data_IF_466270877119
#
_entry.id   IF_466270877119
#
_cell.length_a   1.000
_cell.length_b   1.000
_cell.length_c   1.000
_cell.angle_alpha   90.00
_cell.angle_beta   90.00
_cell.angle_gamma   90.00
#
_symmetry.space_group_name_H-M   'P 1'
#
loop_
_entity.id
_entity.type
_entity.pdbx_description
1 polymer ?
#
# COMPACT_ATOMS: atom_id res chain seq x y z
N UNK A 1 -11.52 -14.84 17.39
CA UNK A 1 -10.00 -14.90 18.14
C UNK A 1 -9.29 -13.97 17.01
N UNK A 2 -7.92 -13.84 18.08
CA UNK A 2 -6.94 -13.17 17.53
C UNK A 2 -6.21 -13.47 16.09
N UNK A 3 -6.01 -12.67 15.31
CA UNK A 3 -5.43 -13.33 13.62
C UNK A 3 -3.86 -13.91 14.39
N UNK A 4 -2.91 -15.00 14.29
CA UNK A 4 -1.84 -14.99 15.06
C UNK A 4 -0.94 -14.66 13.73
N UNK A 5 -1.22 -14.65 12.19
CA UNK A 5 -0.29 -14.43 11.62
C UNK A 5 0.49 -13.00 11.36
N UNK A 6 -0.92 -12.19 11.55
CA UNK A 6 -0.88 -10.75 11.32
C UNK A 6 -0.37 -9.98 12.66
N UNK A 7 -0.09 -10.66 13.69
CA UNK A 7 -0.62 -9.74 14.96
C UNK A 7 1.32 -10.68 15.88
N UNK A 8 1.58 -9.52 16.92
CA UNK A 8 2.97 -10.24 17.48
C UNK A 8 2.19 -10.96 17.61
N UNK A 9 3.03 -12.73 18.50
CA UNK A 9 3.15 -13.82 19.20
C UNK A 9 2.84 -13.43 20.35
N UNK A 10 1.93 -14.01 20.72
CA UNK A 10 1.64 -14.19 22.42
C UNK A 10 3.04 -15.21 23.04
N UNK A 11 3.48 -14.61 23.75
CA UNK A 11 4.71 -15.41 24.52
C UNK A 11 3.86 -16.49 25.38
N UNK A 12 3.06 -16.09 25.81
CA UNK A 12 1.92 -16.80 26.93
C UNK A 12 1.21 -18.31 26.36
N UNK A 13 0.56 -17.89 25.19
CA UNK A 13 -0.53 -18.78 24.64
C UNK A 13 -0.11 -20.40 24.80
N UNK A 14 0.95 -20.90 24.79
CA UNK A 14 1.17 -21.78 24.94
C UNK A 14 1.90 -22.78 26.40
N UNK A 15 1.63 -21.45 27.07
CA UNK A 15 2.32 -21.77 28.60
C UNK A 15 0.66 -21.76 29.62
N UNK A 16 0.61 -21.01 30.61
CA UNK A 16 -0.68 -20.95 31.55
C UNK A 16 -1.89 -21.30 30.56
N UNK A 17 -3.35 -21.60 30.72
CA UNK A 17 -3.90 -21.30 31.02
C UNK A 17 -4.72 -20.46 31.61
N UNK A 18 -5.75 -19.92 31.31
CA UNK A 18 -6.33 -18.95 31.77
C UNK A 18 -6.57 -18.77 33.29
N UNK A 19 -7.15 -20.29 33.27
CA UNK A 19 -7.45 -21.12 35.17
C UNK A 19 -6.20 -21.37 35.91
N UNK A 20 -4.90 -21.47 35.30
CA UNK A 20 -4.03 -21.16 35.96
C UNK A 20 -2.94 -20.26 36.17
N UNK A 21 -3.85 -19.29 36.81
CA UNK A 21 -3.57 -17.96 37.43
C UNK A 21 -2.38 -17.03 36.90
N UNK A 22 -2.32 -16.48 36.05
CA UNK A 22 -1.47 -16.14 34.88
C UNK A 22 -0.82 -15.10 35.91
N UNK A 23 -1.41 -14.54 36.96
CA UNK A 23 -1.03 -13.21 37.93
C UNK A 23 -0.22 -13.80 38.97
N UNK A 24 -0.19 -15.01 39.41
CA UNK A 24 0.91 -15.60 40.18
C UNK A 24 2.06 -16.11 39.77
N UNK A 25 2.00 -16.56 38.62
CA UNK A 25 3.56 -16.49 37.91
C UNK A 25 3.94 -15.39 37.41
N UNK A 26 3.15 -14.10 37.21
CA UNK A 26 4.17 -13.15 37.09
C UNK A 26 4.21 -12.08 38.43
N UNK A 27 3.83 -13.07 40.29
CA UNK A 27 4.32 -11.97 41.29
C UNK A 27 6.09 -12.46 41.77
N UNK A 28 6.54 -11.52 42.01
CA UNK A 28 7.94 -11.83 42.27
C UNK A 28 8.94 -12.31 42.75
N UNK A 29 8.08 -13.65 43.11
CA UNK A 29 9.01 -14.68 43.59
C UNK A 29 9.41 -16.32 43.26
N UNK A 30 9.09 -16.79 41.89
CA UNK A 30 9.02 -17.19 41.03
C UNK A 30 9.78 -17.46 40.17
N UNK A 31 11.46 -17.28 40.09
CA UNK A 31 12.47 -17.92 39.45
C UNK A 31 12.02 -19.21 38.78
N UNK A 32 11.13 -19.27 37.80
CA UNK A 32 11.11 -20.47 37.34
C UNK A 32 11.88 -21.17 36.49
N UNK A 33 12.51 -22.11 36.90
CA UNK A 33 13.40 -22.82 35.67
C UNK A 33 12.67 -22.76 34.20
N UNK A 34 13.52 -22.35 33.14
CA UNK A 34 12.50 -22.24 31.85
C UNK A 34 12.37 -20.76 31.59
N UNK A 35 11.06 -20.66 30.86
CA UNK A 35 10.37 -19.19 30.92
C UNK A 35 10.26 -18.59 31.52
N UNK A 36 10.97 -18.05 32.25
CA UNK A 36 10.88 -17.03 33.53
C UNK A 36 9.78 -15.50 32.70
N UNK A 37 8.83 -15.69 33.70
CA UNK A 37 8.30 -14.31 33.21
C UNK A 37 8.41 -13.02 33.84
N UNK A 38 9.01 -12.11 33.12
CA UNK A 38 9.34 -10.89 33.51
C UNK A 38 8.20 -10.19 33.21
N UNK A 39 8.16 -9.15 34.27
CA UNK A 39 6.95 -7.69 34.01
C UNK A 39 8.27 -6.74 33.69
N UNK A 40 8.35 -6.36 32.15
CA UNK A 40 9.54 -5.65 31.78
C UNK A 40 8.72 -4.45 31.18
N UNK A 41 9.66 -2.99 31.43
CA UNK A 41 9.07 -1.96 30.43
C UNK A 41 9.52 -1.91 28.99
N UNK A 42 9.02 -1.73 28.20
CA UNK A 42 9.39 -1.15 26.90
C UNK A 42 10.77 -1.48 26.55
N UNK A 43 11.89 -1.98 25.97
CA UNK A 43 12.84 -1.34 25.94
C UNK A 43 13.34 0.13 24.96
N UNK A 44 12.20 0.71 24.18
CA UNK A 44 12.62 2.13 24.22
C UNK A 44 12.16 3.24 25.40
N UNK A 45 12.09 2.26 26.57
CA UNK A 45 11.88 3.17 27.93
C UNK A 45 13.30 3.12 28.81
N UNK A 46 14.17 3.69 28.90
CA UNK A 46 15.67 4.13 29.76
C UNK A 46 15.34 3.63 31.34
N UNK A 47 14.48 3.53 31.32
CA UNK A 47 13.97 3.77 33.17
C UNK A 47 12.77 2.75 33.08
N UNK A 48 12.91 1.42 33.73
CA UNK A 48 11.65 0.50 33.63
C UNK A 48 11.09 1.00 35.38
N UNK A 49 10.73 1.59 35.23
CA UNK A 49 9.61 1.98 36.45
C UNK A 49 8.45 1.00 36.47
N UNK A 50 8.11 0.38 37.42
CA UNK A 50 7.13 -0.36 37.99
C UNK A 50 5.58 -0.12 37.44
N UNK A 51 5.37 1.46 36.81
CA UNK A 51 4.21 2.01 36.53
C UNK A 51 3.84 1.33 34.63
N UNK A 52 5.12 0.93 33.51
CA UNK A 52 4.46 0.64 32.42
C UNK A 52 3.28 -0.07 32.56
N UNK A 53 2.06 0.40 32.03
CA UNK A 53 1.10 -0.14 31.78
C UNK A 53 1.02 -1.10 30.23
N UNK A 54 2.55 -1.13 29.64
CA UNK A 54 2.63 -2.09 28.48
C UNK A 54 2.81 -3.39 28.74
N UNK A 55 1.40 -4.08 28.49
CA UNK A 55 2.21 -5.34 28.66
C UNK A 55 2.40 -5.94 28.00
N UNK A 56 2.47 -5.31 26.48
CA UNK A 56 2.93 -6.34 25.18
C UNK A 56 4.57 -6.42 25.21
N UNK A 57 5.39 -6.05 25.61
CA UNK A 57 6.68 -7.05 25.89
C UNK A 57 6.60 -7.36 27.06
N UNK A 58 5.52 -7.84 28.01
CA UNK A 58 5.54 -9.14 28.61
C UNK A 58 6.36 -10.13 28.56
N UNK A 59 6.34 -11.27 28.67
CA UNK A 59 7.28 -12.75 28.68
C UNK A 59 6.11 -13.56 29.34
N UNK A 60 5.89 -14.64 28.30
CA UNK A 60 4.87 -15.82 29.39
C UNK A 60 6.04 -16.51 29.64
N UNK A 61 5.33 -17.21 31.13
CA UNK A 61 5.77 -18.19 31.52
C UNK A 61 5.40 -19.68 31.07
N UNK A 62 5.91 -20.68 31.16
CA UNK A 62 5.65 -21.82 30.91
C UNK A 62 5.08 -22.87 31.88
N UNK A 63 4.07 -23.75 31.77
CA UNK A 63 3.35 -24.29 32.90
C UNK A 63 4.42 -24.60 33.90
N UNK A 64 4.12 -24.70 34.83
CA UNK A 64 4.71 -25.98 36.21
C UNK A 64 4.20 -26.95 36.13
N UNK A 65 5.47 -27.90 36.33
CA UNK A 65 5.42 -29.25 36.25
C UNK A 65 4.10 -30.34 36.78
N UNK A 66 3.82 -29.48 38.15
CA UNK A 66 2.26 -29.99 38.67
C UNK A 66 1.14 -29.39 37.86
N UNK A 67 1.06 -28.67 36.95
CA UNK A 67 -0.01 -28.13 36.66
C UNK A 67 -0.09 -28.86 35.05
N UNK A 68 0.86 -29.15 34.34
CA UNK A 68 1.43 -30.06 33.25
C UNK A 68 0.54 -31.76 33.55
N UNK A 69 1.21 -31.67 34.57
CA UNK A 69 0.71 -33.11 34.76
C UNK A 69 -1.20 -33.35 34.99
N UNK A 70 -1.43 -31.96 35.48
CA UNK A 70 -2.81 -32.03 35.92
C UNK A 70 -3.69 -31.94 33.94
N UNK A 71 -2.82 -31.76 33.04
CA UNK A 71 -3.47 -30.90 31.80
C UNK A 71 -4.79 -32.09 31.37
N UNK A 72 -5.98 -32.73 31.65
CA UNK A 72 -6.73 -33.33 30.81
C UNK A 72 -7.72 -32.94 29.90
N UNK A 73 -7.58 -31.81 29.58
CA UNK A 73 -8.24 -31.05 28.41
C UNK A 73 -9.83 -30.74 28.59
N UNK A 74 -10.12 -31.01 29.76
CA UNK A 74 -11.21 -30.53 30.73
C UNK A 74 -11.57 -29.11 31.50
N UNK A 75 -12.18 -28.13 31.33
CA UNK A 75 -12.64 -26.74 32.06
C UNK A 75 -10.71 -26.08 32.08
N UNK A 76 -10.72 -26.12 33.30
CA UNK A 76 -9.68 -25.40 33.66
C UNK A 76 -8.67 -25.83 33.34
N UNK A 77 -8.27 -27.22 33.23
CA UNK A 77 -7.13 -28.09 32.83
C UNK A 77 -6.59 -27.76 30.96
N UNK A 78 -7.50 -27.20 30.51
CA UNK A 78 -7.72 -27.69 29.03
C UNK A 78 -6.57 -26.98 28.69
N UNK A 79 -5.90 -27.55 27.25
CA UNK A 79 -4.91 -27.43 26.40
C UNK A 79 -5.59 -26.28 25.64
N UNK A 80 -4.72 -24.88 25.60
CA UNK A 80 -5.17 -24.26 24.40
C UNK A 80 -5.12 -24.00 23.08
N UNK A 81 -5.90 -24.21 22.58
CA UNK A 81 -6.67 -24.27 21.22
C UNK A 81 -6.26 -23.77 20.47
N UNK A 82 -5.39 -23.80 18.73
CA UNK A 82 -5.84 -22.79 17.87
C UNK A 82 -6.61 -23.89 16.89
N UNK A 83 -7.19 -22.74 15.77
CA UNK A 83 -8.28 -22.92 14.93
C UNK A 83 -7.72 -22.31 13.61
N UNK A 84 -7.96 -22.94 12.39
CA UNK A 84 -7.82 -22.13 11.29
C UNK A 84 -9.31 -21.87 10.38
N UNK A 85 -9.66 -21.53 9.72
CA UNK A 85 -10.83 -21.04 9.05
C UNK A 85 -10.19 -20.41 7.68
N UNK A 86 -11.45 -20.88 6.88
CA UNK A 86 -11.15 -20.59 5.16
C UNK A 86 -11.79 -20.11 4.81
N UNK A 87 -11.95 -18.57 4.62
CA UNK A 87 -12.53 -17.52 4.06
C UNK A 87 -12.63 -16.72 2.21
N UNK A 88 -13.86 -16.98 1.86
CA UNK A 88 -13.36 -16.33 0.53
C UNK A 88 -13.93 -15.01 0.06
N UNK A 89 -13.57 -14.22 -0.74
CA UNK A 89 -13.62 -12.80 -0.97
C UNK A 89 -13.82 -13.03 -2.41
N UNK A 90 -15.63 -12.57 -2.60
CA UNK A 90 -15.97 -12.45 -4.04
C UNK A 90 -15.43 -11.02 -4.12
N UNK A 91 -15.39 -11.47 -6.08
CA UNK A 91 -14.95 -10.08 -6.42
C UNK A 91 -15.78 -9.60 -7.88
N UNK A 92 -16.68 -8.78 -7.47
CA UNK A 92 -17.93 -8.13 -8.57
C UNK A 92 -16.89 -7.68 -10.08
N UNK A 93 -17.10 -8.11 -11.07
CA UNK A 93 -16.63 -6.89 -12.49
C UNK A 93 -17.89 -6.76 -12.90
N UNK A 94 -17.25 -5.32 -13.07
CA UNK A 94 -17.94 -4.47 -14.00
C UNK A 94 -17.30 -3.57 -15.20
N UNK A 95 -17.86 -3.43 -15.99
CA UNK A 95 -17.46 -3.18 -17.34
C UNK A 95 -17.73 -1.98 -17.95
N UNK A 96 -16.58 -1.74 -18.60
CA UNK A 96 -15.91 -0.27 -19.40
C UNK A 96 -16.22 -0.46 -20.86
N UNK A 97 -16.87 0.34 -21.38
CA UNK A 97 -17.15 0.44 -22.64
C UNK A 97 -17.03 1.85 -23.22
N UNK A 98 -16.33 1.81 -24.67
CA UNK A 98 -15.97 3.34 -25.25
C UNK A 98 -16.27 2.88 -26.53
N UNK A 99 -16.71 3.79 -27.30
CA UNK A 99 -16.97 3.77 -28.87
C UNK A 99 -16.56 4.91 -29.26
N UNK A 100 -16.28 4.54 -30.81
CA UNK A 100 -16.04 5.66 -31.82
C UNK A 100 -16.88 5.39 -33.11
N UNK A 101 -16.94 6.63 -33.97
CA UNK A 101 -18.11 6.71 -35.25
C UNK A 101 -16.92 7.68 -36.28
N UNK A 102 -16.98 6.99 -36.96
CA UNK A 102 -16.62 8.02 -38.00
C UNK A 102 -16.57 7.84 -39.50
N UNK A 103 -16.58 9.09 -40.53
CA UNK A 103 -17.53 8.49 -41.93
C UNK A 103 -16.57 8.50 -42.62
N UNK A 104 -17.26 7.57 -43.68
CA UNK A 104 -16.40 6.73 -44.42
C UNK A 104 -15.16 8.53 -45.25
N UNK A 105 -16.23 9.19 -45.64
CA UNK A 105 -15.52 10.60 -46.29
C UNK A 105 -13.96 11.13 -45.38
N UNK A 106 -14.29 10.55 -44.21
CA UNK A 106 -13.25 11.29 -43.38
C UNK A 106 -11.66 10.37 -43.66
N UNK A 107 -12.06 9.19 -43.72
CA UNK A 107 -11.22 7.73 -43.73
C UNK A 107 -10.60 8.04 -45.53
N UNK A 108 -11.53 8.34 -46.17
CA UNK A 108 -10.50 8.27 -47.22
C UNK A 108 -9.48 9.58 -47.77
N UNK A 109 -10.20 10.64 -47.21
CA UNK A 109 -9.16 12.04 -46.80
C UNK A 109 -8.11 11.63 -46.23
N UNK A 110 -7.92 10.82 -45.19
CA UNK A 110 -6.79 10.98 -44.48
C UNK A 110 -6.16 10.37 -44.72
N UNK A 111 -6.67 8.97 -45.85
CA UNK A 111 -5.73 8.16 -46.51
C UNK A 111 -5.20 9.18 -47.51
N UNK A 112 -5.76 9.49 -47.87
CA UNK A 112 -5.32 10.38 -49.71
C UNK A 112 -4.53 11.30 -49.10
N UNK A 113 -4.05 12.38 -48.01
CA UNK A 113 -3.78 13.03 -47.98
C UNK A 113 -2.46 12.89 -47.01
N UNK A 114 -2.57 11.61 -45.93
CA UNK A 114 -1.97 11.79 -44.81
C UNK A 114 -1.07 10.52 -45.54
N UNK A 115 -1.70 9.45 -45.70
CA UNK A 115 -1.70 8.33 -46.04
C UNK A 115 -1.96 7.18 -44.77
N UNK A 116 -2.65 7.70 -43.51
CA UNK A 116 -2.66 7.11 -42.53
C UNK A 116 -4.33 6.80 -42.74
N UNK A 117 -4.47 5.58 -42.26
CA UNK A 117 -5.74 4.61 -41.74
C UNK A 117 -6.45 5.21 -40.60
N UNK A 118 -7.80 5.58 -40.37
CA UNK A 118 -8.35 6.07 -39.40
C UNK A 118 -8.72 5.57 -38.59
N UNK A 119 -9.13 4.07 -39.33
CA UNK A 119 -9.47 3.04 -38.30
C UNK A 119 -8.40 2.92 -37.20
N UNK A 120 -7.24 2.60 -37.62
CA UNK A 120 -5.90 1.96 -36.79
C UNK A 120 -5.84 2.96 -35.77
N UNK A 121 -5.63 4.21 -36.22
CA UNK A 121 -5.81 5.66 -35.02
C UNK A 121 -7.03 5.75 -34.73
N UNK A 122 -8.15 5.65 -34.75
CA UNK A 122 -8.99 5.59 -33.78
C UNK A 122 -8.84 4.44 -32.26
N UNK A 123 -8.71 3.06 -33.16
CA UNK A 123 -8.35 2.28 -31.96
C UNK A 123 -7.29 2.25 -31.03
N UNK A 124 -5.72 2.73 -31.82
CA UNK A 124 -4.76 3.49 -30.96
C UNK A 124 -5.38 4.75 -29.81
N UNK A 125 -5.90 5.40 -30.10
CA UNK A 125 -6.65 6.20 -29.31
C UNK A 125 -7.10 5.92 -28.46
N UNK A 126 -8.30 4.72 -28.81
CA UNK A 126 -9.53 4.30 -27.61
C UNK A 126 -8.74 3.47 -26.59
N UNK A 127 -7.98 2.36 -27.57
CA UNK A 127 -7.36 1.47 -26.47
C UNK A 127 -6.33 2.20 -25.39
N UNK A 128 -5.61 3.71 -25.95
CA UNK A 128 -4.70 4.17 -24.68
C UNK A 128 -5.53 4.98 -24.16
N UNK A 129 -6.62 5.53 -24.00
CA UNK A 129 -7.37 6.35 -23.27
C UNK A 129 -8.06 5.08 -22.27
N UNK A 130 -8.56 3.88 -22.54
CA UNK A 130 -8.91 3.11 -21.66
C UNK A 130 -7.99 2.12 -20.50
N UNK A 131 -7.37 2.25 -21.54
CA UNK A 131 -6.29 2.02 -20.35
C UNK A 131 -5.05 2.63 -19.48
N UNK A 132 -5.15 4.07 -19.90
CA UNK A 132 -4.77 4.96 -19.01
C UNK A 132 -6.39 5.63 -18.17
N UNK A 133 -7.48 5.34 -18.14
CA UNK A 133 -8.46 5.74 -17.25
C UNK A 133 -8.16 4.34 -16.12
N UNK A 134 -8.04 2.82 -16.57
CA UNK A 134 -7.79 1.81 -15.35
C UNK A 134 -6.60 2.10 -14.77
N UNK A 135 -5.70 2.56 -15.54
CA UNK A 135 -4.33 2.81 -14.46
C UNK A 135 -4.56 4.01 -13.60
N UNK A 136 -5.20 5.04 -13.79
CA UNK A 136 -6.00 5.93 -12.89
C UNK A 136 -6.58 5.64 -11.79
N UNK A 137 -7.86 5.36 -12.11
CA UNK A 137 -8.68 4.27 -10.95
C UNK A 137 -7.58 3.87 -10.16
N UNK A 138 -6.83 2.56 -10.83
CA UNK A 138 -6.36 2.00 -10.00
C UNK A 138 -5.14 2.96 -9.15
N UNK A 139 -4.23 3.99 -9.23
CA UNK A 139 -3.42 4.64 -8.38
C UNK A 139 -4.25 5.35 -7.56
N UNK A 140 -5.43 5.91 -7.93
CA UNK A 140 -6.27 6.65 -7.22
C UNK A 140 -7.23 5.92 -5.96
N UNK A 141 -7.48 4.34 -6.31
CA UNK A 141 -7.72 3.73 -5.08
C UNK A 141 -6.30 3.64 -3.87
N UNK A 142 -5.28 3.50 -5.04
CA UNK A 142 -4.28 3.09 -3.75
C UNK A 142 -4.39 4.55 -2.61
N UNK A 143 -4.24 5.71 -3.26
CA UNK A 143 -4.25 6.55 -2.71
C UNK A 143 -5.54 6.90 -1.73
N UNK A 144 -6.39 6.39 -2.01
CA UNK A 144 -7.80 6.62 -0.95
C UNK A 144 -7.70 5.33 -0.18
N UNK A 145 -7.15 4.52 -0.49
CA UNK A 145 -7.22 2.81 0.57
C UNK A 145 -5.89 3.04 1.55
N UNK A 146 -5.08 3.84 1.04
CA UNK A 146 -4.02 3.49 1.91
C UNK A 146 -4.16 4.35 3.35
N UNK A 147 -3.41 3.79 4.52
CA UNK A 147 -3.59 4.28 5.71
C UNK A 147 -2.23 5.37 5.40
N UNK A 148 -2.71 6.52 6.95
CA UNK A 148 -2.08 7.72 7.26
C UNK A 148 -0.48 7.47 7.79
N UNK A 149 0.24 7.89 6.80
CA UNK A 149 1.92 7.36 7.12
C UNK A 149 2.18 8.75 8.45
N UNK A 150 3.51 8.75 8.48
CA UNK A 150 3.94 10.31 9.06
C UNK A 150 3.48 10.45 10.72
N UNK A 151 2.68 8.93 11.23
CA UNK A 151 2.03 9.45 12.28
C UNK A 151 2.72 9.67 13.52
N UNK A 152 4.22 8.98 13.61
CA UNK A 152 5.23 9.80 15.04
C UNK A 152 6.48 10.69 14.57
N UNK A 153 6.85 11.37 14.89
CA UNK A 153 8.11 12.56 15.27
C UNK A 153 7.48 13.64 14.04
N UNK A 154 6.07 13.78 13.77
CA UNK A 154 6.29 15.08 13.07
C UNK A 154 5.30 15.83 13.56
N UNK A 155 5.25 17.24 13.64
CA UNK A 155 4.70 18.87 13.79
C UNK A 155 2.93 17.95 13.71
N UNK A 156 2.61 17.02 12.31
CA UNK A 156 1.21 16.77 12.30
C UNK A 156 0.96 15.45 11.57
N UNK A 157 0.28 14.49 11.66
CA UNK A 157 -0.01 13.15 11.63
C UNK A 157 -0.36 13.35 10.17
N UNK A 158 0.76 12.54 9.41
CA UNK A 158 0.00 12.43 7.88
C UNK A 158 0.77 13.07 7.01
N UNK A 159 1.70 13.94 7.63
CA UNK A 159 2.15 15.40 6.87
C UNK A 159 3.57 15.40 7.35
N UNK A 160 4.59 15.81 6.35
CA UNK A 160 5.97 16.09 6.58
C UNK A 160 5.94 17.35 5.93
N UNK A 161 6.78 17.88 6.95
CA UNK A 161 7.05 19.55 6.59
C UNK A 161 8.66 19.42 6.38
N UNK A 162 8.99 20.30 5.37
CA UNK A 162 10.43 20.15 5.39
C UNK A 162 11.00 21.08 5.88
N UNK A 163 9.90 21.91 6.68
CA UNK A 163 11.61 23.08 7.12
C UNK A 163 10.89 22.72 9.05
N UNK A 164 10.21 22.20 9.37
CA UNK A 164 9.77 21.82 10.93
C UNK A 164 10.07 20.37 10.91
N UNK A 165 10.28 19.27 10.17
CA UNK A 165 10.26 17.90 10.76
C UNK A 165 11.52 17.63 10.28
N UNK A 166 12.29 17.89 9.26
CA UNK A 166 13.63 18.15 8.60
C UNK A 166 14.61 18.76 9.14
N UNK A 167 15.77 18.25 10.16
CA UNK A 167 16.82 18.81 10.76
C UNK A 167 17.86 19.27 9.38
N UNK A 168 17.88 19.96 8.54
CA UNK A 168 18.90 20.35 7.79
C UNK A 168 18.71 21.90 7.51
N UNK A 169 19.83 22.47 7.00
CA UNK A 169 20.18 24.25 6.92
C UNK A 169 20.24 24.04 5.41
N UNK A 170 20.37 23.10 4.75
CA UNK A 170 20.51 23.06 3.26
C UNK A 170 19.21 21.96 2.87
N UNK A 171 18.69 23.03 1.38
CA UNK A 171 17.61 21.82 0.72
C UNK A 171 18.26 20.36 0.75
N UNK A 172 19.04 20.58 0.52
CA UNK A 172 19.51 18.90 0.17
C UNK A 172 19.81 18.04 1.21
N UNK A 173 20.16 18.53 2.33
CA UNK A 173 20.14 17.62 3.98
C UNK A 173 18.55 17.57 4.20
N UNK A 174 18.01 18.42 3.49
CA UNK A 174 16.19 18.74 4.34
C UNK A 174 15.84 17.38 3.46
N UNK A 175 15.81 17.21 2.17
CA UNK A 175 15.67 16.11 1.31
C UNK A 175 16.09 14.66 1.67
N UNK A 176 17.13 14.80 1.91
CA UNK A 176 17.47 13.44 2.82
C UNK A 176 16.91 13.09 4.19
N UNK A 177 16.09 14.39 4.67
CA UNK A 177 15.57 14.09 5.79
C UNK A 177 14.07 13.46 5.08
N UNK A 178 13.41 13.55 4.26
CA UNK A 178 12.39 12.96 3.66
C UNK A 178 12.53 11.71 3.25
N UNK A 179 13.88 10.98 2.81
CA UNK A 179 13.89 10.31 2.81
C UNK A 179 14.40 9.05 3.87
N UNK A 180 14.84 9.18 4.98
CA UNK A 180 14.53 8.82 6.30
C UNK A 180 13.14 8.76 6.62
N UNK A 181 12.17 9.57 6.16
CA UNK A 181 11.19 9.33 6.60
C UNK A 181 10.19 8.58 5.57
N UNK A 182 10.66 8.22 4.48
CA UNK A 182 9.92 6.96 3.58
C UNK A 182 10.82 5.55 4.20
N UNK A 183 11.80 5.26 4.80
CA UNK A 183 12.23 4.79 5.21
C UNK A 183 11.76 4.22 6.32
N UNK A 184 11.67 4.79 7.28
CA UNK A 184 10.06 4.59 8.71
C UNK A 184 9.00 3.98 8.04
N UNK A 185 8.36 4.77 7.25
CA UNK A 185 6.81 4.69 6.34
C UNK A 185 7.09 2.81 5.96
N UNK A 186 8.33 2.70 5.30
CA UNK A 186 8.59 1.34 4.73
C UNK A 186 8.90 0.22 6.37
N UNK A 187 9.12 0.90 6.79
CA UNK A 187 9.75 0.06 7.95
C UNK A 187 7.86 -0.31 8.44
N UNK A 188 7.52 0.69 9.40
CA UNK A 188 5.98 0.72 10.06
C UNK A 188 5.26 -0.52 8.87
N UNK A 189 5.23 -0.42 7.51
CA UNK A 189 4.49 -1.53 6.99
C UNK A 189 5.29 -2.80 7.11
N UNK A 190 6.27 -3.18 7.46
CA UNK A 190 7.28 -4.43 8.06
C UNK A 190 6.00 -5.00 9.11
N UNK A 191 6.21 -3.42 9.61
CA UNK A 191 5.88 -4.09 11.47
C UNK A 191 4.48 -4.49 11.25
N UNK A 192 3.74 -3.80 10.86
CA UNK A 192 2.05 -4.13 10.57
C UNK A 192 1.77 -5.06 9.97
N UNK A 193 2.12 -5.07 8.67
CA UNK A 193 1.64 -6.53 8.05
C UNK A 193 2.72 -7.97 8.43
N UNK A 194 3.87 -7.97 8.51
CA UNK A 194 4.44 -9.09 9.04
C UNK A 194 4.80 -9.67 7.61
N UNK A 195 4.72 -9.49 6.54
CA UNK A 195 5.13 -9.96 5.60
C UNK A 195 6.07 -9.43 4.82
N UNK A 196 6.55 -7.53 4.95
CA UNK A 196 7.87 -7.63 4.56
C UNK A 196 8.16 -5.98 4.19
N UNK A 197 8.69 -5.33 3.96
CA UNK A 197 9.10 -4.26 3.96
C UNK A 197 8.64 -3.05 2.65
N UNK A 198 8.00 -2.09 2.90
CA UNK A 198 8.04 -1.52 1.40
C UNK A 198 8.70 -1.13 0.70
N UNK A 199 8.38 -2.17 -0.87
CA UNK A 199 9.43 -1.71 -1.85
C UNK A 199 8.54 -0.90 -3.49
N UNK A 200 7.49 -0.54 -2.61
CA UNK A 200 7.30 0.46 -3.70
C UNK A 200 7.10 1.92 -3.55
N UNK A 201 7.14 2.83 -4.20
CA UNK A 201 6.78 4.24 -4.04
C UNK A 201 6.12 5.07 -5.30
N UNK A 202 5.03 5.16 -5.09
CA UNK A 202 4.44 6.12 -5.60
C UNK A 202 4.09 7.49 -5.37
N UNK A 203 4.94 8.71 -5.98
CA UNK A 203 5.01 9.98 -5.60
C UNK A 203 4.45 10.65 -6.85
N UNK A 204 4.40 12.35 -6.58
CA UNK A 204 4.35 13.35 -7.34
C UNK A 204 6.01 13.88 -7.90
N UNK A 205 5.55 14.27 -9.12
CA UNK A 205 7.57 14.75 -9.90
C UNK A 205 8.26 15.22 -9.38
N UNK A 206 7.60 16.23 -8.55
CA UNK A 206 8.43 17.32 -7.71
C UNK A 206 8.86 16.35 -6.76
N UNK A 207 8.30 15.78 -5.49
CA UNK A 207 8.92 14.95 -4.49
C UNK A 207 9.98 14.12 -5.50
N UNK A 208 9.71 13.34 -6.74
CA UNK A 208 10.60 12.89 -7.48
C UNK A 208 12.18 13.31 -7.74
N UNK A 209 11.61 14.74 -7.96
CA UNK A 209 12.75 15.83 -8.72
C UNK A 209 13.55 15.67 -7.17
N UNK A 210 13.30 16.38 -5.81
CA UNK A 210 14.10 16.17 -4.92
C UNK A 210 14.54 15.35 -4.38
N UNK A 211 13.86 13.67 -4.34
CA UNK A 211 14.94 12.62 -4.62
C UNK A 211 16.19 12.86 -5.11
N UNK A 212 15.83 12.85 -6.33
CA UNK A 212 16.58 13.30 -7.30
C UNK A 212 18.24 13.98 -6.83
N UNK A 213 17.70 15.56 -6.51
CA UNK A 213 18.43 16.37 -6.09
C UNK A 213 19.18 15.98 -4.83
N UNK A 214 18.65 14.95 -4.14
CA UNK A 214 19.05 14.39 -2.59
C UNK A 214 20.63 13.44 -3.20
N UNK A 215 20.77 12.98 -4.61
CA UNK A 215 21.73 11.95 -5.01
C UNK A 215 21.42 10.77 -4.27
N UNK A 216 20.27 9.91 -4.91
CA UNK A 216 20.00 8.91 -3.79
C UNK A 216 18.66 8.20 -5.21
N UNK A 217 18.24 9.00 -5.78
CA UNK A 217 17.82 8.02 -7.12
C UNK A 217 18.12 7.89 -8.57
N UNK A 218 18.52 7.00 -8.60
CA UNK A 218 19.31 6.34 -9.90
C UNK A 218 18.06 5.92 -10.70
N UNK A 219 17.87 6.80 -11.90
CA UNK A 219 17.45 6.88 -12.92
C UNK A 219 17.54 5.90 -14.22
N UNK A 220 16.43 5.12 -14.17
CA UNK A 220 16.78 4.52 -15.55
C UNK A 220 17.25 5.15 -16.75
N UNK A 221 18.40 4.85 -17.31
CA UNK A 221 18.79 5.30 -18.92
C UNK A 221 17.51 5.67 -19.64
N UNK A 222 16.97 5.16 -19.88
CA UNK A 222 15.38 5.66 -20.77
C UNK A 222 14.56 6.84 -20.41
N UNK A 223 15.05 7.06 -19.26
CA UNK A 223 14.35 8.48 -18.66
C UNK A 223 15.32 9.79 -18.62
N UNK A 224 16.14 9.36 -18.68
CA UNK A 224 17.14 10.81 -18.82
C UNK A 224 17.15 11.44 -19.53
N UNK A 225 16.73 11.16 -21.03
CA UNK A 225 16.52 11.80 -21.83
C UNK A 225 15.23 12.85 -22.56
N UNK A 226 13.92 12.33 -22.09
CA UNK A 226 12.71 12.60 -21.82
C UNK A 226 12.10 12.10 -20.55
N UNK A 227 11.29 12.98 -19.68
CA UNK A 227 10.24 12.39 -18.81
C UNK A 227 9.17 12.34 -19.67
N UNK A 228 9.13 11.25 -20.94
CA UNK A 228 8.39 10.35 -21.76
C UNK A 228 7.41 10.01 -20.86
N UNK A 229 6.36 10.26 -20.04
CA UNK A 229 5.27 9.44 -19.81
C UNK A 229 5.09 8.71 -20.51
N UNK A 230 5.34 7.10 -20.51
CA UNK A 230 4.21 5.89 -21.40
C UNK A 230 3.26 7.29 -21.97
N UNK A 231 2.83 6.21 -22.60
CA UNK A 231 1.47 6.30 -23.47
C UNK A 231 0.16 5.71 -22.19
N UNK A 232 0.26 5.35 -21.86
CA UNK A 232 -0.48 4.15 -20.44
C UNK A 232 -0.17 5.00 -19.08
N UNK A 233 0.59 6.89 -18.94
CA UNK A 233 0.31 7.18 -17.89
C UNK A 233 1.13 6.85 -17.10
N UNK A 234 1.86 5.69 -16.91
CA UNK A 234 2.55 5.14 -16.25
C UNK A 234 4.15 5.59 -16.21
N UNK A 235 4.51 6.01 -15.63
CA UNK A 235 5.94 6.72 -15.43
C UNK A 235 7.02 5.81 -14.47
N UNK A 236 7.77 4.66 -14.92
CA UNK A 236 8.66 4.42 -13.88
C UNK A 236 9.97 5.46 -14.13
N UNK A 237 10.16 6.40 -12.39
CA UNK A 237 11.32 6.82 -12.93
C UNK A 237 12.89 6.10 -12.48
N UNK A 238 12.97 5.16 -11.94
CA UNK A 238 13.84 4.47 -11.21
C UNK A 238 14.12 4.02 -10.38
N UNK A 239 15.03 3.26 -9.74
CA UNK A 239 14.91 2.75 -8.46
C UNK A 239 15.93 3.79 -7.25
N UNK A 240 15.34 3.45 -6.03
CA UNK A 240 15.91 4.78 -4.91
C UNK A 240 16.76 3.62 -4.08
N UNK A 241 17.59 3.86 -3.45
CA UNK A 241 18.99 2.92 -2.93
C UNK A 241 19.01 1.06 -3.33
N UNK A 242 18.68 1.22 -4.80
CA UNK A 242 18.56 -0.09 -5.15
C UNK A 242 17.45 -1.08 -4.46
N UNK A 243 16.61 -0.46 -3.38
CA UNK A 243 15.70 -1.14 -2.60
C UNK A 243 13.74 -1.19 -3.37
N UNK A 244 13.79 0.78 -3.59
CA UNK A 244 12.46 0.93 -3.70
C UNK A 244 12.20 1.32 -5.07
N UNK A 245 11.17 0.86 -5.98
CA UNK A 245 11.05 0.68 -6.91
C UNK A 245 9.68 2.26 -6.76
N UNK A 246 10.85 3.26 -7.55
CA UNK A 246 9.77 4.67 -7.69
C UNK A 246 9.16 5.22 -9.04
N UNK A 247 7.93 5.49 -8.68
CA UNK A 247 6.67 5.32 -9.98
C UNK A 247 6.47 7.10 -9.86
N UNK A 248 6.34 7.86 -10.41
CA UNK A 248 5.99 9.17 -10.98
C UNK A 248 4.33 8.96 -11.52
N UNK A 249 3.77 9.88 -10.57
CA UNK A 249 1.98 9.98 -11.08
C UNK A 249 2.18 11.52 -11.65
N UNK A 250 2.22 11.11 -13.14
CA UNK A 250 2.04 12.54 -13.97
C UNK A 250 0.55 13.70 -13.66
N UNK A 251 -0.42 12.97 -13.44
CA UNK A 251 -1.77 13.59 -12.89
C UNK A 251 -1.56 13.79 -11.74
N UNK A 252 -0.67 13.40 -10.70
CA UNK A 252 -0.63 13.88 -9.21
C UNK A 252 -1.02 15.22 -9.16
N UNK A 253 -1.97 15.84 -8.87
CA UNK A 253 -2.55 16.96 -8.82
C UNK A 253 -1.78 18.34 -8.21
N UNK A 254 -0.92 19.07 -9.41
CA UNK A 254 -0.53 20.22 -9.53
C UNK A 254 -2.02 21.20 -9.17
N UNK A 255 -3.05 20.37 -8.46
CA UNK A 255 -4.43 21.32 -8.08
C UNK A 255 -3.57 22.47 -7.48
N UNK A 256 -3.28 23.45 -8.15
CA UNK A 256 -3.82 25.02 -7.30
C UNK A 256 -4.80 25.22 -6.76
N UNK A 257 -4.62 24.34 -5.35
CA UNK A 257 -5.40 24.54 -3.92
C UNK A 257 -5.42 26.12 -3.48
N UNK A 258 -6.52 26.55 -3.58
CA UNK A 258 -7.19 27.49 -2.43
C UNK A 258 -6.29 28.01 -1.82
N UNK A 259 -5.05 28.65 -1.77
CA UNK A 259 -4.20 29.46 -0.79
C UNK A 259 -2.92 29.71 -1.48
N UNK A 260 -2.65 29.84 -2.78
CA UNK A 260 -1.55 30.03 -3.36
C UNK A 260 -0.90 30.13 -4.45
N UNK A 261 0.09 30.36 -5.14
CA UNK A 261 0.23 30.21 -6.62
C UNK A 261 1.22 28.99 -6.34
N UNK A 262 1.56 28.22 -5.15
CA UNK A 262 2.70 27.33 -5.11
C UNK A 262 1.78 26.48 -3.85
N UNK A 263 0.54 26.07 -4.00
CA UNK A 263 -0.22 24.82 -3.16
C UNK A 263 -0.53 23.79 -3.92
N UNK A 264 0.27 22.80 -4.47
CA UNK A 264 0.15 22.04 -4.58
C UNK A 264 0.08 20.79 -3.56
N UNK A 265 -0.47 19.95 -2.57
CA UNK A 265 0.07 19.37 -1.61
C UNK A 265 0.87 17.93 -2.55
N UNK A 266 2.05 18.26 -2.24
CA UNK A 266 2.87 17.13 -2.54
C UNK A 266 2.62 15.58 -2.15
N UNK A 267 2.76 14.65 -2.48
CA UNK A 267 2.69 13.69 -1.99
C UNK A 267 3.24 12.04 -2.62
N UNK A 268 3.37 11.26 -1.29
CA UNK A 268 4.68 10.20 -1.79
C UNK A 268 2.99 8.96 -1.05
N UNK A 269 3.38 7.54 -1.84
CA UNK A 269 2.58 6.03 -1.45
C UNK A 269 3.54 5.31 -1.15
N UNK A 270 4.19 5.06 -0.05
CA UNK A 270 4.83 3.55 -0.24
C UNK A 270 3.98 2.54 0.44
N UNK A 271 4.00 1.59 -0.44
CA UNK A 271 3.70 0.68 -0.92
C UNK A 271 4.47 -1.02 -0.58
N UNK A 272 3.82 -1.98 -0.09
CA UNK A 272 4.33 -3.35 -0.61
C UNK A 272 3.89 -4.16 -1.20
N UNK A 273 4.35 -5.00 -2.02
CA UNK A 273 4.39 -6.09 -2.79
C UNK A 273 5.05 -7.18 -2.65
N UNK A 274 4.62 -8.51 -2.34
CA UNK A 274 5.34 -9.82 -2.65
C UNK A 274 5.86 -10.60 -3.33
N UNK A 275 6.64 -11.30 -3.71
CA UNK A 275 6.96 -12.29 -4.32
C UNK A 275 5.75 -12.88 -4.81
N UNK A 276 4.78 -13.70 -4.30
CA UNK A 276 3.68 -14.21 -4.16
C UNK A 276 2.78 -13.10 -4.88
N UNK A 277 1.62 -13.96 -5.70
CA UNK A 277 0.20 -12.89 -6.26
C UNK A 277 -0.44 -12.57 -5.54
N UNK A 278 -0.49 -13.43 -4.41
CA UNK A 278 -1.32 -13.38 -3.31
C UNK A 278 -1.00 -11.94 -2.16
N UNK A 279 0.20 -11.90 -2.37
CA UNK A 279 0.91 -10.74 -1.32
C UNK A 279 1.10 -9.69 -1.36
N UNK A 280 0.06 -8.91 -1.62
CA UNK A 280 -0.49 -7.68 -2.61
C UNK A 280 -1.45 -7.23 -1.29
N UNK A 281 -1.73 -5.56 -1.25
CA UNK A 281 -2.24 -4.99 -0.63
C UNK A 281 -4.03 -5.04 -1.90
N UNK A 282 -3.65 -5.14 -2.94
CA UNK A 282 -4.55 -4.31 -3.62
C UNK A 282 -4.72 -5.43 -5.18
N UNK A 283 -5.97 -6.35 -5.20
CA UNK A 283 -5.72 -7.05 -6.62
C UNK A 283 -6.51 -6.48 -7.71
N UNK A 284 -5.96 -6.71 -8.62
CA UNK A 284 -6.72 -6.25 -9.64
C UNK A 284 -7.17 -7.44 -10.51
N UNK A 285 -8.99 -7.78 -11.00
CA UNK A 285 -9.26 -9.20 -11.14
C UNK A 285 -9.80 -8.67 -12.92
N UNK A 286 -9.02 -8.77 -13.31
CA UNK A 286 -9.42 -9.11 -15.33
C UNK A 286 -10.68 -10.12 -15.61
N UNK A 287 -11.44 -9.84 -15.54
CA UNK A 287 -12.63 -11.17 -15.97
C UNK A 287 -12.80 -10.98 -17.69
N UNK A 288 -12.87 -10.09 -18.32
CA UNK A 288 -13.00 -9.91 -19.67
C UNK A 288 -11.79 -8.87 -20.11
N UNK A 289 -10.77 -9.68 -21.03
CA UNK A 289 -9.41 -8.20 -21.37
C UNK A 289 -10.01 -7.84 -22.30
N UNK A 290 -9.71 -6.42 -22.43
CA UNK A 290 -9.73 -5.36 -23.74
C UNK A 290 -9.86 -6.01 -24.79
N UNK A 291 -11.25 -6.25 -25.35
CA UNK A 291 -11.55 -6.46 -26.66
C UNK A 291 -12.49 -5.18 -27.82
N UNK A 292 -11.88 -5.48 -28.95
CA UNK A 292 -12.38 -4.81 -29.99
C UNK A 292 -13.31 -4.86 -30.59
N UNK A 293 -14.19 -4.41 -30.77
CA UNK A 293 -15.91 -4.82 -31.38
C UNK A 293 -16.24 -3.85 -32.55
N UNK A 294 -16.02 -4.59 -34.15
CA UNK A 294 -16.53 -3.74 -35.33
C UNK A 294 -17.41 -3.53 -35.60
N UNK A 295 -18.58 -2.45 -36.33
CA UNK A 295 -19.80 -2.47 -36.57
C UNK A 295 -20.24 -1.68 -37.80
N UNK A 296 -21.22 -1.54 -38.26
CA UNK A 296 -21.54 -0.62 -39.27
C UNK A 296 -23.24 -0.30 -38.80
N UNK A 297 -23.72 1.10 -38.55
CA UNK A 297 -24.59 1.76 -38.03
C UNK A 297 -26.03 1.17 -38.98
N UNK A 298 -27.15 0.87 -38.26
CA UNK A 298 -28.23 0.39 -39.04
C UNK A 298 -28.43 1.84 -39.76
N UNK A 299 -28.34 3.06 -39.06
CA UNK A 299 -29.24 4.46 -40.37
C UNK A 299 -28.61 5.00 -40.79
N UNK A 300 -26.99 5.12 -40.45
CA UNK A 300 -26.02 5.87 -40.91
C UNK A 300 -25.23 5.17 -42.12
N UNK A 301 -25.08 3.88 -42.27
CA UNK A 301 -23.99 2.67 -42.55
C UNK A 301 -22.56 3.38 -42.88
N UNK A 302 -22.24 4.37 -41.34
CA UNK A 302 -21.01 4.71 -40.75
C UNK A 302 -19.88 3.84 -39.96
N UNK A 303 -18.66 3.08 -40.49
CA UNK A 303 -18.16 2.45 -39.31
C UNK A 303 -18.33 2.70 -37.65
N UNK A 304 -18.29 1.90 -37.10
CA UNK A 304 -18.09 1.95 -35.56
C UNK A 304 -17.13 1.00 -35.12
N UNK A 305 -16.17 1.98 -34.27
CA UNK A 305 -15.47 0.84 -33.65
C UNK A 305 -15.51 1.12 -32.09
N UNK A 306 -16.05 -0.43 -31.04
CA UNK A 306 -16.17 0.06 -29.92
C UNK A 306 -14.93 -1.00 -29.02
N UNK A 307 -14.70 -0.93 -28.17
CA UNK A 307 -13.71 -1.57 -27.04
C UNK A 307 -14.53 -1.40 -25.54
N UNK A 308 -14.48 -2.96 -25.59
CA UNK A 308 -15.12 -2.79 -24.02
C UNK A 308 -14.23 -4.19 -23.28
N UNK A 309 -14.25 -3.64 -21.96
CA UNK A 309 -13.65 -4.61 -21.04
C UNK A 309 -14.36 -5.02 -19.40
N UNK A 310 -14.36 -6.08 -18.85
CA UNK A 310 -15.23 -6.30 -17.56
C UNK A 310 -13.83 -6.49 -16.54
N UNK A 311 -14.10 -5.59 -15.14
CA UNK A 311 -12.45 -6.41 -14.02
C UNK A 311 -13.48 -6.15 -12.46
N UNK A 312 -12.83 -6.43 -11.96
CA UNK A 312 -13.16 -5.94 -10.72
C UNK A 312 -11.82 -5.55 -9.89
N UNK A 313 -12.18 -4.71 -8.86
CA UNK A 313 -11.25 -4.38 -7.55
C UNK A 313 -11.40 -5.04 -6.38
N UNK A 314 -10.24 -5.83 -5.48
CA UNK A 314 -10.61 -5.75 -4.10
C UNK A 314 -9.22 -5.74 -3.60
N UNK A 315 -9.20 -5.03 -2.24
CA UNK A 315 -8.24 -5.31 -1.32
C UNK A 315 -8.21 -6.77 -0.58
N UNK A 316 -6.91 -6.72 -0.22
CA UNK A 316 -6.71 -7.81 0.41
C UNK A 316 -7.28 -8.38 1.94
N UNK A 317 -7.87 -9.27 2.13
CA UNK A 317 -8.73 -9.41 3.33
C UNK A 317 -8.72 -8.82 4.43
N UNK A 318 -7.02 -9.10 4.51
CA UNK A 318 -6.18 -8.68 5.93
C UNK A 318 -5.43 -7.47 5.64
N UNK A 319 -5.88 -6.43 4.91
CA UNK A 319 -5.42 -5.19 4.73
C UNK A 319 -5.68 -4.06 5.79
N UNK A 320 -7.13 -4.50 6.47
CA UNK A 320 -7.32 -3.97 7.79
C UNK A 320 -7.51 -4.06 8.86
N UNK A 321 -6.40 -5.23 9.12
CA UNK A 321 -6.04 -5.88 10.14
C UNK A 321 -6.50 -6.84 11.18
N UNK A 322 -6.96 -7.01 12.37
CA UNK A 322 -7.36 -7.76 13.15
C UNK A 322 -8.77 -8.38 12.33
N UNK A 323 -9.99 -7.46 12.08
CA UNK A 323 -11.32 -7.34 11.44
C UNK A 323 -11.27 -8.49 10.45
N UNK A 324 -11.58 -9.64 10.61
CA UNK A 324 -11.84 -10.17 9.26
C UNK A 324 -12.61 -9.26 7.93
N UNK A 325 -11.65 -8.69 7.39
CA UNK A 325 -11.81 -8.38 5.74
C UNK A 325 -12.31 -8.82 5.03
N UNK A 326 -13.60 -7.97 4.49
CA UNK A 326 -14.10 -8.83 3.44
C UNK A 326 -13.89 -8.04 2.05
N UNK A 327 -12.23 -7.74 2.00
CA UNK A 327 -11.72 -7.23 0.65
C UNK A 327 -12.08 -5.78 0.19
N UNK A 328 -13.13 -5.14 0.95
CA UNK A 328 -13.62 -3.57 1.17
C UNK A 328 -12.51 -2.86 0.38
N UNK A 329 -12.84 -1.96 0.09
CA UNK A 329 -11.85 -1.21 -0.45
C UNK A 329 -12.04 0.22 0.47
N UNK A 330 -11.76 0.14 1.59
CA UNK A 330 -12.34 1.63 2.87
C UNK A 330 -10.92 2.38 2.53
N UNK A 331 -11.29 3.82 2.85
CA UNK A 331 -10.25 4.59 3.25
C UNK A 331 -9.99 4.68 4.10
N UNK A 332 -8.22 5.19 3.77
CA UNK A 332 -7.33 5.20 5.00
C UNK A 332 -7.35 3.92 5.65
N UNK A 333 -7.79 2.82 5.76
CA UNK A 333 -7.36 1.21 6.08
C UNK A 333 -7.09 0.46 5.42
N UNK A 334 -5.79 0.47 4.85
CA UNK A 334 -5.36 -0.65 3.68
C UNK A 334 -3.57 -0.11 4.06
N UNK A 335 -3.12 -1.27 5.17
CA UNK A 335 -1.64 -1.69 5.97
C UNK A 335 -1.13 -2.02 5.15
N UNK A 336 -0.91 -2.13 3.72
CA UNK A 336 0.07 -2.51 2.90
C UNK A 336 0.18 -1.34 2.13
N UNK A 337 -0.34 -0.18 2.43
CA UNK A 337 0.08 1.48 2.01
C UNK A 337 0.07 2.45 2.60
N UNK A 338 1.38 3.42 2.80
CA UNK A 338 0.69 4.60 3.61
C UNK A 338 1.18 6.17 3.00
N UNK A 339 0.21 6.49 3.26
CA UNK A 339 0.30 8.03 2.58
C UNK A 339 0.56 8.95 3.68
N UNK A 340 1.78 10.08 3.23
CA UNK A 340 2.25 11.07 3.35
C UNK A 340 1.93 12.17 2.55
N UNK A 341 1.84 13.37 3.13
CA UNK A 341 1.45 14.43 1.97
C UNK A 341 2.96 15.21 2.72
N UNK A 342 3.43 15.94 1.80
CA UNK A 342 4.75 17.02 1.66
C UNK A 342 4.73 18.57 1.67
N UNK A 343 5.18 19.00 2.76
CA UNK A 343 5.16 20.30 2.37
C UNK A 343 6.30 20.78 2.69
N UNK A 344 6.47 22.50 1.89
CA UNK A 344 7.55 23.19 1.73
C UNK A 344 8.46 22.81 1.00
N UNK A 345 8.24 21.59 -0.10
CA UNK A 345 9.40 21.51 -1.01
C UNK A 345 10.19 22.51 -1.65
N UNK A 346 9.36 23.66 -1.70
CA UNK A 346 10.03 24.68 -1.87
C UNK A 346 9.74 25.66 -1.47
#
# INVERSE_FOLDING_TARGET
GTETFYNEVDSAFSGQSAGFNKTQGWSSAATGMGTTAQAGGNPGVLSPTATATNTDYNVGQGLRTDNAEKLDGTGTNAFNQMAFSIEKVTVTAKSRALKAEYSLELAQDLKAIHGLNAEAELANILSTEILAEINREVIRTIYKTAEQGAVSNTANAGQFDLDIDSNGRWSVEKFKGLLFQIERDANAIAQRTRRGKGNIILCSADVASALTMAGVLDYTPALNANLNVDDTGNTFAGTLQGKYRVYIDPYAANLVGTGGPQGGNQYYVCGYKGSSPYDAGLFYCPYVPLQMVRAVGENSFQPKIGFKTRYGMVANPFAEGTTQGLGRLQTNQNRYYRRVTVKNLM
#
